data_IF_962192588913
#
_entry.id   IF_962192588913
#
_cell.length_a   1.000
_cell.length_b   1.000
_cell.length_c   1.000
_cell.angle_alpha   90.00
_cell.angle_beta   90.00
_cell.angle_gamma   90.00
#
_symmetry.space_group_name_H-M   'P 1'
#
loop_
_entity.id
_entity.type
_entity.pdbx_description
1 polymer ?
#
# COMPACT_ATOMS: atom_id res chain seq x y z
N UNK A 1 27.89 -8.77 -0.68
CA UNK A 1 27.56 -10.00 -1.71
C UNK A 1 26.52 -9.42 -2.99
N UNK A 2 25.49 -8.67 -2.44
CA UNK A 2 24.71 -8.32 -3.60
C UNK A 2 25.08 -7.09 -4.55
N UNK A 3 26.30 -5.78 -3.69
CA UNK A 3 26.42 -4.90 -3.80
C UNK A 3 24.95 -4.08 -3.96
N UNK A 4 24.11 -4.22 -2.73
CA UNK A 4 22.57 -3.24 -2.76
C UNK A 4 23.19 -2.71 -1.57
N UNK A 5 22.64 -1.85 -1.37
CA UNK A 5 22.61 -0.83 -0.26
C UNK A 5 20.80 -1.52 0.58
N UNK A 6 20.76 -1.18 1.91
CA UNK A 6 19.89 -1.84 2.69
C UNK A 6 19.50 -0.63 3.93
N UNK A 7 18.71 -0.59 4.09
CA UNK A 7 18.37 0.16 5.53
C UNK A 7 17.39 -0.57 6.52
N UNK A 8 18.30 -0.24 7.93
CA UNK A 8 17.27 -1.02 8.86
C UNK A 8 16.10 -0.20 10.52
N UNK A 9 15.24 -0.29 10.83
CA UNK A 9 14.74 0.33 11.92
C UNK A 9 14.52 -0.49 12.70
N UNK A 10 14.94 -0.49 13.97
CA UNK A 10 15.12 -1.47 14.66
C UNK A 10 14.25 -0.19 15.90
N UNK A 11 12.85 -1.11 16.73
CA UNK A 11 12.02 -0.24 17.90
C UNK A 11 11.17 -1.63 18.27
N UNK A 12 10.68 -1.27 19.34
CA UNK A 12 9.59 -2.21 20.25
C UNK A 12 8.59 -2.30 19.72
N UNK A 13 7.98 -1.41 18.43
CA UNK A 13 6.65 -1.94 17.98
C UNK A 13 6.92 -1.39 16.00
N UNK A 14 5.99 -2.18 15.68
CA UNK A 14 6.01 -2.14 13.96
C UNK A 14 5.86 -0.61 13.33
N UNK A 15 5.36 0.56 13.69
CA UNK A 15 5.50 1.45 13.66
C UNK A 15 6.26 2.69 13.58
N UNK A 16 7.39 2.15 14.89
CA UNK A 16 8.21 3.30 15.00
C UNK A 16 9.69 2.17 14.52
N UNK A 17 9.63 0.81 14.34
CA UNK A 17 10.50 0.11 12.91
C UNK A 17 10.70 0.65 12.21
N UNK A 18 9.48 0.90 11.22
CA UNK A 18 9.38 1.44 10.09
C UNK A 18 9.48 2.58 9.67
N UNK A 19 9.41 3.86 10.57
CA UNK A 19 9.90 5.12 10.70
C UNK A 19 11.42 4.91 10.69
N UNK A 20 11.87 4.53 11.67
CA UNK A 20 13.08 4.40 11.74
C UNK A 20 14.45 4.14 10.70
N UNK A 21 13.56 2.69 10.03
CA UNK A 21 13.65 2.18 8.84
C UNK A 21 14.15 3.24 7.17
N UNK A 22 13.01 4.45 7.66
CA UNK A 22 13.35 5.62 6.39
C UNK A 22 13.97 6.60 6.90
N UNK A 23 14.29 6.81 8.39
CA UNK A 23 14.75 8.16 9.09
C UNK A 23 16.07 8.32 8.53
N UNK A 24 17.57 7.01 8.37
CA UNK A 24 18.60 7.19 7.69
C UNK A 24 19.00 6.81 6.27
N UNK A 25 17.90 6.61 5.50
CA UNK A 25 17.94 5.59 4.51
C UNK A 25 19.20 7.12 3.51
N UNK A 26 19.82 6.26 2.64
CA UNK A 26 20.67 5.38 2.15
C UNK A 26 21.69 4.52 3.24
N UNK A 27 21.19 3.39 3.23
CA UNK A 27 22.44 2.38 3.48
C UNK A 27 22.52 2.69 5.45
N UNK A 28 21.73 3.20 5.84
CA UNK A 28 21.89 3.34 7.28
C UNK A 28 20.78 2.46 8.87
N UNK A 29 21.46 2.00 10.02
CA UNK A 29 20.08 1.83 10.80
C UNK A 29 20.00 2.90 11.54
N UNK A 30 18.71 2.56 12.36
CA UNK A 30 18.26 3.75 13.50
C UNK A 30 17.33 2.83 14.25
N UNK A 31 18.35 2.74 15.28
CA UNK A 31 17.01 1.76 16.79
C UNK A 31 16.40 3.48 17.84
N UNK A 32 15.05 3.28 17.84
CA UNK A 32 14.69 4.26 18.85
C UNK A 32 14.21 3.38 20.28
N UNK A 33 14.97 3.90 20.88
CA UNK A 33 14.36 2.71 22.53
C UNK A 33 13.14 3.74 23.09
N UNK A 34 12.75 2.68 23.54
CA UNK A 34 11.39 3.11 24.38
C UNK A 34 11.25 4.45 25.05
N UNK A 35 12.36 4.91 25.66
CA UNK A 35 12.90 5.66 26.77
C UNK A 35 13.05 7.10 25.93
N UNK A 36 13.20 7.06 24.49
CA UNK A 36 13.62 7.88 23.70
C UNK A 36 12.43 8.27 22.64
N UNK A 37 11.61 7.40 22.70
CA UNK A 37 10.13 6.58 21.57
C UNK A 37 8.86 8.25 21.33
N UNK A 38 8.93 8.57 22.82
CA UNK A 38 7.82 9.58 22.69
C UNK A 38 8.19 11.13 22.50
N UNK A 39 9.50 11.61 22.62
CA UNK A 39 10.28 12.49 22.30
C UNK A 39 10.49 12.67 21.04
N UNK A 40 11.37 11.48 20.33
CA UNK A 40 11.29 11.32 18.60
C UNK A 40 9.78 11.65 17.94
N UNK A 41 8.55 10.96 18.56
CA UNK A 41 7.31 11.21 17.88
C UNK A 41 6.68 12.63 18.00
N UNK A 42 6.97 13.05 19.09
CA UNK A 42 6.77 14.35 18.88
C UNK A 42 7.66 15.70 18.12
N UNK A 43 8.49 15.18 17.40
CA UNK A 43 9.36 15.74 16.60
C UNK A 43 8.90 15.46 15.37
N UNK A 44 8.73 14.16 15.16
CA UNK A 44 8.70 13.93 13.62
C UNK A 44 7.38 14.84 12.75
N UNK A 45 7.65 14.68 12.07
CA UNK A 45 7.04 15.45 10.82
C UNK A 45 5.71 14.60 10.33
N UNK A 46 4.78 14.84 10.71
CA UNK A 46 3.16 14.04 10.04
C UNK A 46 3.46 13.12 8.53
N UNK A 47 4.22 13.82 7.80
CA UNK A 47 4.25 13.04 6.72
C UNK A 47 5.53 11.86 6.84
N UNK A 48 6.02 11.78 7.77
CA UNK A 48 6.37 10.79 8.01
C UNK A 48 6.40 9.64 8.76
N UNK A 49 4.69 9.75 9.28
CA UNK A 49 3.90 8.50 9.55
C UNK A 49 3.52 7.85 8.78
N UNK A 50 3.93 6.67 9.30
CA UNK A 50 3.60 5.27 8.43
C UNK A 50 1.65 5.53 8.50
N UNK A 51 1.70 5.55 6.79
CA UNK A 51 -0.17 5.49 6.41
C UNK A 51 -0.77 6.94 6.06
N UNK A 52 0.41 7.64 6.21
CA UNK A 52 -0.19 9.36 5.76
C UNK A 52 0.16 9.59 4.63
N UNK A 53 -0.54 9.47 3.81
CA UNK A 53 -0.05 9.76 1.59
C UNK A 53 -0.51 11.09 2.00
N UNK A 54 -0.33 11.82 0.57
CA UNK A 54 -0.77 12.91 0.45
C UNK A 54 -2.26 13.98 0.67
N UNK A 55 -3.17 12.56 0.52
CA UNK A 55 -4.29 13.57 0.67
C UNK A 55 -4.84 13.39 2.36
N UNK A 56 -4.07 12.46 3.13
CA UNK A 56 -4.33 12.65 4.99
C UNK A 56 -3.39 13.70 5.53
N UNK A 57 -2.00 13.98 4.65
CA UNK A 57 -1.02 15.01 4.94
C UNK A 57 -1.76 16.52 4.71
N UNK A 58 -2.62 16.59 3.83
CA UNK A 58 -3.63 18.11 2.82
C UNK A 58 -4.28 18.30 4.10
N UNK A 59 -5.33 16.99 4.45
CA UNK A 59 -6.14 17.28 5.90
C UNK A 59 -5.23 17.70 7.59
N UNK A 60 -4.23 16.72 7.48
CA UNK A 60 -3.59 17.32 8.96
C UNK A 60 -3.29 18.70 8.80
N UNK A 61 -2.64 18.92 7.62
CA UNK A 61 -1.87 20.22 7.58
C UNK A 61 -3.05 21.45 7.91
N UNK A 62 -4.94 21.31 7.29
CA UNK A 62 -5.33 21.60 7.48
C UNK A 62 -6.34 22.13 8.72
N UNK A 63 -5.61 21.20 9.55
CA UNK A 63 -6.13 20.78 11.25
C UNK A 63 -5.34 21.78 11.85
N UNK A 64 -3.74 21.96 11.53
CA UNK A 64 -2.85 22.57 12.24
C UNK A 64 -2.14 21.65 12.44
N UNK A 65 -1.93 20.41 11.82
CA UNK A 65 -1.15 19.51 12.49
C UNK A 65 0.19 18.84 11.77
N UNK A 66 1.14 19.26 11.81
CA UNK A 66 2.60 19.24 11.51
C UNK A 66 3.52 18.32 11.74
N UNK A 67 3.47 18.11 12.94
CA UNK A 67 3.90 17.15 13.92
C UNK A 67 3.46 16.19 14.40
N UNK A 68 4.20 15.12 15.39
CA UNK A 68 3.28 14.36 16.14
C UNK A 68 3.25 14.87 17.54
N UNK A 69 4.13 15.63 18.20
CA UNK A 69 3.15 16.60 19.49
C UNK A 69 1.93 17.30 19.11
N UNK A 70 2.01 18.07 17.91
CA UNK A 70 0.25 18.74 17.45
C UNK A 70 -0.50 17.46 17.16
N UNK A 71 -0.43 16.20 16.45
CA UNK A 71 -0.69 14.66 16.55
C UNK A 71 -1.63 14.61 18.00
N UNK A 72 -0.53 14.35 18.41
CA UNK A 72 -1.06 13.92 20.47
C UNK A 72 -2.38 14.89 20.93
N UNK A 73 -2.02 16.32 20.55
CA UNK A 73 -3.20 17.44 21.50
C UNK A 73 -4.50 17.19 20.73
N UNK A 74 -4.79 16.36 19.51
CA UNK A 74 -5.88 16.03 18.87
C UNK A 74 -6.33 15.08 19.93
N UNK A 75 -7.94 15.18 19.96
CA UNK A 75 -8.91 14.01 20.66
C UNK A 75 -9.34 12.89 19.73
N UNK A 76 -8.85 11.73 20.15
CA UNK A 76 -9.20 10.48 19.46
C UNK A 76 -10.79 10.24 18.84
N UNK A 77 -11.46 11.12 18.94
CA UNK A 77 -13.06 11.32 18.44
C UNK A 77 -12.65 11.82 17.19
N UNK A 78 -12.00 13.17 17.48
CA UNK A 78 -12.01 14.14 16.07
C UNK A 78 -11.59 13.52 15.45
N UNK A 79 -10.31 12.78 15.73
CA UNK A 79 -9.31 11.96 14.11
C UNK A 79 -10.34 11.14 14.05
N UNK A 80 -11.19 10.30 14.88
CA UNK A 80 -12.03 9.21 13.78
C UNK A 80 -13.10 9.85 13.25
N UNK A 81 -13.66 11.13 13.43
CA UNK A 81 -14.73 11.71 12.71
C UNK A 81 -14.07 11.81 11.31
N UNK A 82 -12.49 12.95 11.36
CA UNK A 82 -12.05 13.52 10.35
C UNK A 82 -11.51 12.08 9.31
N UNK A 83 -10.67 10.52 10.16
CA UNK A 83 -9.95 9.90 9.11
C UNK A 83 -10.68 8.84 9.11
N UNK A 84 -12.00 8.56 9.67
CA UNK A 84 -12.46 7.25 10.16
C UNK A 84 -11.57 6.27 10.63
N UNK A 85 -11.64 4.92 10.56
CA UNK A 85 -10.83 3.93 11.66
C UNK A 85 -9.42 4.60 11.52
N UNK A 86 -8.98 4.56 10.63
CA UNK A 86 -7.61 5.13 10.98
C UNK A 86 -6.99 6.26 11.60
N UNK A 87 -8.59 7.24 12.16
CA UNK A 87 -7.95 7.76 13.55
C UNK A 87 -7.73 7.37 14.48
N UNK A 88 -8.13 5.94 15.37
CA UNK A 88 -7.58 5.46 16.20
C UNK A 88 -5.71 4.78 16.19
N UNK A 89 -5.54 4.27 14.51
CA UNK A 89 -4.23 4.17 14.45
C UNK A 89 -2.77 5.57 14.90
N UNK A 90 -3.53 6.47 14.23
CA UNK A 90 -2.69 7.96 13.91
C UNK A 90 -2.74 8.41 15.77
N UNK A 91 -3.81 7.97 16.25
CA UNK A 91 -4.15 8.82 18.15
C UNK A 91 -3.08 7.81 18.87
N UNK A 92 -3.10 6.36 18.52
CA UNK A 92 -1.97 5.64 18.83
C UNK A 92 -0.54 5.76 18.59
N UNK A 93 -0.29 5.50 17.51
CA UNK A 93 1.02 6.09 16.94
C UNK A 93 1.78 7.42 17.48
N UNK A 94 1.04 8.39 17.66
CA UNK A 94 1.15 9.59 18.33
C UNK A 94 1.86 9.56 19.59
N UNK A 95 1.16 8.64 20.14
CA UNK A 95 1.32 8.13 21.68
C UNK A 95 2.58 6.49 21.80
N UNK A 96 2.90 6.46 20.64
CA UNK A 96 3.98 5.41 20.46
C UNK A 96 3.27 3.92 20.59
N UNK A 97 1.90 4.02 20.93
CA UNK A 97 1.45 2.54 20.32
C UNK A 97 1.32 1.58 19.73
N UNK A 98 1.46 0.75 19.37
CA UNK A 98 0.99 0.23 18.19
C UNK A 98 1.50 -1.30 18.64
N UNK A 99 0.13 -2.10 18.90
CA UNK A 99 0.16 -3.50 19.65
C UNK A 99 -0.07 -4.39 18.32
N UNK A 100 0.04 -4.36 17.49
CA UNK A 100 0.24 -5.27 15.78
C UNK A 100 1.04 -5.72 15.76
N UNK A 101 0.90 -7.81 16.07
CA UNK A 101 1.91 -8.34 16.28
C UNK A 101 2.57 -8.68 14.61
N UNK A 102 4.20 -9.32 14.62
CA UNK A 102 4.54 -9.38 13.40
C UNK A 102 3.40 -10.57 12.62
N UNK A 103 3.33 -10.43 11.73
CA UNK A 103 2.34 -11.82 10.52
C UNK A 103 3.25 -12.07 9.87
N UNK A 104 3.85 -13.12 10.09
CA UNK A 104 4.67 -13.92 9.23
C UNK A 104 3.78 -14.74 7.68
N UNK A 105 2.76 -15.01 8.40
CA UNK A 105 1.75 -15.67 6.89
C UNK A 105 0.78 -14.46 6.74
N UNK A 106 0.57 -14.86 5.68
CA UNK A 106 -0.90 -13.84 5.68
C UNK A 106 -1.38 -14.41 4.12
N UNK A 107 -2.68 -15.02 4.54
CA UNK A 107 -3.24 -15.44 3.17
C UNK A 107 -3.66 -15.00 2.24
N UNK A 108 -3.23 -15.18 1.03
CA UNK A 108 -3.55 -14.36 -0.34
C UNK A 108 -4.79 -14.20 -0.76
N UNK A 109 -4.72 -12.93 -0.83
CA UNK A 109 -6.25 -12.07 -1.26
C UNK A 109 -6.85 -11.31 -2.47
N UNK A 110 -5.47 -11.31 -3.38
CA UNK A 110 -5.82 -11.18 -4.67
C UNK A 110 -4.55 -12.02 -5.53
N UNK A 111 -4.68 -12.00 -6.80
CA UNK A 111 -3.46 -12.50 -7.66
C UNK A 111 -3.64 -11.59 -8.54
N UNK A 112 -2.33 -10.79 -9.15
CA UNK A 112 -2.40 -10.08 -10.32
C UNK A 112 -1.04 -10.14 -11.06
N UNK A 113 -1.33 -9.68 -12.51
CA UNK A 113 -0.12 -9.44 -12.87
C UNK A 113 -0.12 -7.90 -13.64
N UNK A 114 0.90 -7.34 -13.86
CA UNK A 114 0.88 -5.96 -14.75
C UNK A 114 1.75 -5.33 -15.78
N UNK A 115 2.00 -4.74 -17.01
CA UNK A 115 2.86 -4.87 -17.30
C UNK A 115 3.00 -2.91 -18.03
N UNK A 116 4.24 -2.40 -18.07
CA UNK A 116 4.64 -1.23 -18.56
C UNK A 116 5.06 -1.56 -19.81
N UNK A 117 4.73 -1.11 -21.06
CA UNK A 117 5.07 -1.27 -22.08
C UNK A 117 6.34 -0.19 -22.37
N UNK A 118 7.01 -0.57 -23.03
CA UNK A 118 8.15 0.51 -23.62
C UNK A 118 7.58 1.59 -24.90
N UNK A 119 6.58 1.57 -25.31
CA UNK A 119 5.95 2.55 -26.56
C UNK A 119 4.59 1.99 -26.16
N UNK A 120 3.83 3.53 -26.10
CA UNK A 120 2.38 3.52 -26.12
C UNK A 120 1.70 2.96 -27.18
N UNK A 121 0.43 1.89 -26.66
CA UNK A 121 -0.06 1.13 -27.74
C UNK A 121 -1.19 2.05 -28.23
N UNK A 122 -1.46 2.53 -29.32
CA UNK A 122 -2.73 2.86 -30.33
C UNK A 122 -3.61 2.70 -31.22
N UNK A 123 -3.01 0.93 -31.11
CA UNK A 123 -4.44 0.44 -31.46
C UNK A 123 -5.10 -0.88 -30.86
N UNK A 124 -6.62 -0.81 -31.07
CA UNK A 124 -7.41 -1.41 -30.48
C UNK A 124 -6.99 -2.92 -30.92
N UNK A 125 -6.72 -3.60 -31.48
CA UNK A 125 -5.83 -4.98 -31.77
C UNK A 125 -4.64 -5.15 -31.40
N UNK A 126 -3.82 -4.21 -31.19
CA UNK A 126 -2.65 -4.13 -30.29
C UNK A 126 -2.83 -4.83 -28.58
N UNK A 127 -3.94 -3.90 -28.00
CA UNK A 127 -4.22 -3.90 -27.13
C UNK A 127 -4.97 -5.13 -26.57
N UNK A 128 -5.68 -5.58 -27.10
CA UNK A 128 -6.44 -6.92 -27.20
C UNK A 128 -5.23 -8.13 -27.37
N UNK A 129 -4.17 -7.99 -28.45
CA UNK A 129 -2.88 -9.46 -28.03
C UNK A 129 -2.48 -8.72 -26.98
N UNK A 130 -1.81 -7.70 -26.21
CA UNK A 130 -1.74 -7.33 -25.15
C UNK A 130 -2.26 -7.74 -23.64
N UNK A 131 -3.71 -7.80 -24.21
CA UNK A 131 -4.40 -7.86 -22.86
C UNK A 131 -4.63 -9.52 -22.99
N UNK A 132 -4.29 -10.52 -23.91
CA UNK A 132 -4.53 -12.07 -24.26
C UNK A 132 -3.11 -12.09 -23.28
N UNK A 133 -2.29 -11.54 -23.62
CA UNK A 133 -1.02 -12.42 -23.28
C UNK A 133 -0.90 -12.03 -21.26
N UNK A 134 -1.26 -10.88 -20.83
CA UNK A 134 -1.68 -10.70 -19.67
C UNK A 134 -2.67 -11.68 -18.98
N UNK A 135 -3.65 -12.24 -19.89
CA UNK A 135 -4.60 -13.12 -19.21
C UNK A 135 -3.61 -14.38 -19.03
N UNK A 136 -2.99 -14.98 -19.89
CA UNK A 136 -2.10 -16.09 -20.09
C UNK A 136 -1.01 -15.97 -18.89
N UNK A 137 -0.81 -14.28 -18.47
CA UNK A 137 0.22 -15.07 -17.32
C UNK A 137 -0.72 -14.82 -16.11
N UNK A 138 -1.75 -13.97 -15.83
CA UNK A 138 -2.71 -14.32 -14.86
C UNK A 138 -2.97 -15.58 -14.56
N UNK A 139 -3.01 -16.20 -15.63
CA UNK A 139 -3.39 -18.14 -15.73
C UNK A 139 -2.40 -18.87 -14.70
N UNK A 140 -1.23 -18.22 -15.38
CA UNK A 140 0.23 -19.10 -14.73
C UNK A 140 0.01 -18.90 -13.52
N UNK A 141 0.25 -17.61 -13.33
CA UNK A 141 0.07 -17.33 -11.39
C UNK A 141 -0.84 -17.90 -10.49
N UNK A 142 -2.17 -17.89 -10.64
CA UNK A 142 -3.76 -18.36 -10.36
C UNK A 142 -3.30 -19.80 -9.97
N UNK A 143 -2.57 -20.87 -11.30
CA UNK A 143 -2.00 -21.86 -11.06
C UNK A 143 -0.82 -21.98 -10.09
N UNK A 144 0.42 -21.90 -10.18
CA UNK A 144 1.33 -21.75 -9.37
C UNK A 144 1.04 -21.32 -8.53
N UNK A 145 -0.57 -20.42 -7.97
CA UNK A 145 -0.92 -19.92 -6.48
C UNK A 145 -1.92 -20.95 -5.64
N UNK A 146 -2.61 -21.96 -6.38
CA UNK A 146 -4.05 -22.26 -6.01
C UNK A 146 -4.82 -21.16 -5.70
N UNK A 147 -4.80 -19.85 -5.99
CA UNK A 147 -5.80 -19.22 -5.97
C UNK A 147 -6.75 -19.03 -6.61
N UNK A 148 -7.79 -18.47 -5.52
CA UNK A 148 -9.48 -18.69 -6.09
C UNK A 148 -10.34 -17.50 -5.66
N UNK A 149 -10.55 -16.63 -6.63
CA UNK A 149 -11.42 -15.71 -6.77
C UNK A 149 -12.58 -15.75 -7.80
N UNK A 150 -13.24 -14.44 -7.67
CA UNK A 150 -14.51 -14.40 -8.41
C UNK A 150 -14.42 -13.46 -8.89
N UNK A 151 -13.80 -12.42 -8.75
CA UNK A 151 -13.61 -10.91 -9.31
C UNK A 151 -12.58 -10.35 -10.11
N UNK A 152 -12.51 -10.57 -11.24
CA UNK A 152 -11.73 -9.99 -12.33
C UNK A 152 -11.50 -8.30 -12.22
N UNK A 153 -10.53 -7.50 -11.89
CA UNK A 153 -10.38 -6.05 -11.65
C UNK A 153 -9.10 -5.75 -13.24
N UNK A 154 -9.33 -5.31 -13.92
CA UNK A 154 -8.72 -4.54 -14.87
C UNK A 154 -8.08 -3.14 -15.21
N UNK A 155 -6.83 -3.18 -14.87
CA UNK A 155 -6.39 -1.69 -14.63
C UNK A 155 -5.70 -1.14 -15.93
N UNK A 156 -5.97 -0.19 -16.35
CA UNK A 156 -5.54 0.84 -17.72
C UNK A 156 -4.88 1.82 -16.96
N UNK A 157 -3.72 2.15 -17.47
CA UNK A 157 -2.83 3.02 -17.32
C UNK A 157 -2.61 3.94 -18.40
N UNK A 158 -2.72 5.06 -18.66
CA UNK A 158 -2.72 6.40 -19.85
C UNK A 158 -1.09 6.83 -19.77
N UNK A 159 -0.87 7.21 -21.10
CA UNK A 159 0.71 7.74 -20.86
C UNK A 159 0.67 9.04 -20.03
N UNK A 160 -0.35 10.09 -19.62
CA UNK A 160 -0.48 10.91 -18.90
C UNK A 160 -0.41 10.25 -17.60
N UNK A 161 -0.27 9.27 -17.14
CA UNK A 161 0.11 8.59 -15.76
C UNK A 161 -1.60 8.49 -14.84
N UNK A 162 -2.75 9.04 -15.97
CA UNK A 162 -4.03 8.80 -15.35
C UNK A 162 -4.31 6.87 -15.43
N UNK A 163 -5.21 6.52 -14.56
CA UNK A 163 -5.69 5.38 -14.38
C UNK A 163 -6.70 5.29 -14.02
N UNK A 164 -7.28 3.92 -14.92
CA UNK A 164 -9.11 3.92 -14.89
C UNK A 164 -9.10 1.92 -14.57
N UNK A 165 -9.64 2.17 -13.69
CA UNK A 165 -10.13 0.58 -13.02
C UNK A 165 -11.71 0.11 -13.66
N UNK A 166 -11.95 -1.19 -13.61
CA UNK A 166 -12.95 -1.77 -13.87
C UNK A 166 -13.16 -3.44 -13.36
N UNK A 167 -14.12 -3.63 -12.37
CA UNK A 167 -14.07 -4.43 -11.64
C UNK A 167 -15.24 -5.43 -11.96
N UNK A 168 -15.41 -6.57 -12.31
CA UNK A 168 -16.99 -7.67 -12.63
C UNK A 168 -16.46 -8.70 -11.48
N UNK A 169 -17.60 -9.23 -11.25
CA UNK A 169 -18.03 -10.33 -10.11
C UNK A 169 -18.59 -11.57 -10.76
N UNK A 170 -18.26 -12.65 -10.46
CA UNK A 170 -18.97 -13.72 -11.13
C UNK A 170 -19.65 -14.47 -9.55
N UNK A 171 -20.44 -15.26 -10.16
CA UNK A 171 -20.96 -16.84 -9.22
C UNK A 171 -20.20 -17.35 -8.81
N UNK A 172 -18.96 -17.87 -10.17
CA UNK A 172 -17.86 -18.75 -10.13
C UNK A 172 -16.42 -18.26 -9.91
N UNK A 173 -15.82 -19.47 -9.67
CA UNK A 173 -14.18 -19.45 -9.60
C UNK A 173 -13.96 -18.92 -11.52
N UNK A 174 -13.03 -18.23 -10.98
CA UNK A 174 -12.07 -17.78 -12.60
C UNK A 174 -11.17 -18.21 -12.43
N UNK A 175 -11.11 -19.79 -13.26
CA UNK A 175 -9.93 -20.35 -13.38
C UNK A 175 -9.43 -20.62 -14.88
N UNK A 176 -9.90 -20.76 -15.68
CA UNK A 176 -9.94 -20.79 -17.28
C UNK A 176 -9.45 -19.60 -17.94
N UNK A 177 -9.19 -19.63 -19.21
CA UNK A 177 -9.12 -18.75 -19.72
C UNK A 177 -10.46 -18.17 -20.38
N UNK A 178 -11.34 -19.08 -20.69
CA UNK A 178 -12.76 -19.27 -21.27
C UNK A 178 -13.57 -18.26 -19.99
N UNK A 179 -13.04 -18.15 -18.79
CA UNK A 179 -14.21 -17.49 -18.08
C UNK A 179 -13.84 -15.93 -17.78
N UNK A 180 -12.20 -15.72 -17.70
CA UNK A 180 -11.22 -14.52 -17.84
C UNK A 180 -11.33 -13.59 -19.05
N UNK A 181 -10.76 -14.33 -20.07
CA UNK A 181 -11.13 -13.45 -21.75
C UNK A 181 -12.08 -12.35 -21.55
N UNK A 182 -13.23 -12.91 -21.72
CA UNK A 182 -14.71 -12.64 -22.64
C UNK A 182 -15.06 -11.45 -21.47
N UNK A 183 -14.57 -11.55 -20.25
CA UNK A 183 -14.88 -10.04 -19.03
C UNK A 183 -13.84 -9.32 -19.18
N UNK A 184 -12.56 -9.60 -19.61
CA UNK A 184 -11.45 -8.84 -19.60
C UNK A 184 -11.51 -7.68 -21.13
N UNK A 185 -12.79 -8.45 -22.13
CA UNK A 185 -12.84 -7.37 -23.52
C UNK A 185 -13.59 -6.09 -23.06
N UNK A 186 -14.66 -6.79 -21.65
CA UNK A 186 -15.65 -5.92 -21.49
C UNK A 186 -15.37 -4.70 -21.30
#
# INVERSE_FOLDING_TARGET
ETQLTASAGISYCKFLAKVASDYRKPDGICTIHPDKALDFIAHLPVEDFWGVGKKTLQKMHFMGIYTGADLRKVSEAHLVEVFGKVGHIFYDFARGIDERPVVTYRERKSVGCEQTFLEDIYTPSAVIIELYHTVLELLTRIDKSGFEGKTLTLKVKFADFTQITRSISQDKILKKKADILPLAKR
#
